data_IF_578508593505
#
_entry.id   IF_578508593505
#
_cell.length_a   1.000
_cell.length_b   1.000
_cell.length_c   1.000
_cell.angle_alpha   90.00
_cell.angle_beta   90.00
_cell.angle_gamma   90.00
#
_symmetry.space_group_name_H-M   'P 1'
#
loop_
_entity.id
_entity.type
_entity.pdbx_description
1 polymer ?
#
# COMPACT_ATOMS: atom_id res chain seq x y z
N UNK A 1 61.91 28.47 0.24
CA UNK A 1 61.04 28.11 0.78
C UNK A 1 59.96 28.38 1.35
N UNK A 2 60.12 29.04 2.18
CA UNK A 2 59.06 29.88 2.93
C UNK A 2 58.31 31.13 2.34
N UNK A 3 59.03 31.78 1.42
CA UNK A 3 58.43 32.48 0.51
C UNK A 3 57.48 32.50 -0.73
N UNK A 4 57.95 30.95 -1.51
CA UNK A 4 57.16 30.25 -2.19
C UNK A 4 55.47 29.69 -1.37
N UNK A 5 56.06 29.05 -0.46
CA UNK A 5 54.77 28.70 0.37
C UNK A 5 53.56 29.49 0.58
N UNK A 6 53.77 31.18 0.87
CA UNK A 6 53.43 32.18 1.32
C UNK A 6 52.48 32.50 -0.29
N UNK A 7 52.98 32.65 -1.03
CA UNK A 7 52.49 33.23 -2.81
C UNK A 7 51.26 32.52 -3.21
N UNK A 8 51.82 30.94 -2.81
CA UNK A 8 50.36 29.50 -3.41
C UNK A 8 49.60 30.00 -2.52
N UNK A 9 49.74 29.97 -1.11
CA UNK A 9 48.61 29.84 -0.37
C UNK A 9 47.74 31.17 -0.52
N UNK A 10 48.46 33.06 -0.69
CA UNK A 10 47.46 33.77 -1.15
C UNK A 10 46.99 33.70 -2.85
N UNK A 11 47.38 32.66 -3.68
CA UNK A 11 47.00 32.38 -4.59
C UNK A 11 45.80 31.82 -4.62
N UNK A 12 45.80 30.74 -3.90
CA UNK A 12 44.52 29.73 -3.35
C UNK A 12 43.18 30.61 -3.09
N UNK A 13 43.86 31.12 -1.46
CA UNK A 13 42.72 32.56 -1.28
C UNK A 13 42.08 32.79 -1.99
N UNK A 14 42.94 34.01 -3.11
CA UNK A 14 42.17 34.51 -4.49
C UNK A 14 41.40 33.84 -5.05
N UNK A 15 41.83 33.01 -5.55
CA UNK A 15 41.11 31.61 -6.48
C UNK A 15 39.81 31.58 -5.94
N UNK A 16 39.98 31.14 -4.76
CA UNK A 16 39.01 30.67 -3.97
C UNK A 16 37.62 32.00 -3.67
N UNK A 17 38.17 32.51 -3.49
CA UNK A 17 37.26 34.38 -3.08
C UNK A 17 36.58 34.91 -4.63
N UNK A 18 37.23 34.68 -5.52
CA UNK A 18 36.84 34.96 -6.92
C UNK A 18 35.74 33.63 -6.94
N UNK A 19 35.63 32.35 -7.15
CA UNK A 19 34.86 31.37 -6.86
C UNK A 19 33.84 31.93 -6.03
N UNK A 20 33.73 32.25 -4.87
CA UNK A 20 32.66 32.32 -4.16
C UNK A 20 31.85 33.74 -4.65
N UNK A 21 32.54 34.42 -5.42
CA UNK A 21 31.85 35.60 -6.01
C UNK A 21 31.03 35.58 -7.19
N UNK A 22 31.63 34.75 -7.87
CA UNK A 22 30.94 34.01 -9.08
C UNK A 22 29.75 33.30 -8.95
N UNK A 23 29.38 33.10 -7.41
CA UNK A 23 28.36 32.49 -7.31
C UNK A 23 27.04 33.57 -7.12
N UNK A 24 26.55 34.04 -8.06
CA UNK A 24 25.18 34.64 -7.95
C UNK A 24 24.16 34.17 -8.22
N UNK A 25 23.39 33.98 -7.09
CA UNK A 25 22.38 33.43 -6.74
C UNK A 25 21.40 33.84 -8.10
N UNK A 26 21.17 32.78 -8.73
CA UNK A 26 19.96 32.92 -10.13
C UNK A 26 18.62 33.27 -9.31
N UNK A 27 17.72 34.24 -9.60
CA UNK A 27 16.74 34.55 -8.79
C UNK A 27 15.54 33.62 -9.57
N UNK A 28 14.77 32.83 -8.44
CA UNK A 28 13.40 32.01 -9.49
C UNK A 28 12.61 32.96 -10.22
N UNK A 29 11.94 32.96 -11.45
CA UNK A 29 10.91 33.27 -12.35
C UNK A 29 9.68 33.98 -11.49
N UNK A 30 9.60 35.10 -11.31
CA UNK A 30 8.11 35.70 -10.84
C UNK A 30 7.58 35.36 -11.56
N UNK A 31 6.96 34.61 -11.44
CA UNK A 31 5.29 34.74 -11.96
C UNK A 31 4.07 35.76 -12.26
N UNK A 32 4.27 36.53 -13.66
CA UNK A 32 3.12 37.17 -14.25
C UNK A 32 2.17 36.95 -14.71
N UNK A 33 0.87 37.06 -14.72
CA UNK A 33 -0.35 36.89 -15.06
C UNK A 33 0.04 36.81 -16.75
N UNK A 34 -0.78 35.15 -16.93
CA UNK A 34 -1.11 35.17 -18.53
C UNK A 34 -2.53 35.51 -18.80
N UNK A 35 -2.53 36.91 -19.62
CA UNK A 35 -3.33 37.37 -19.68
C UNK A 35 -2.63 38.34 -21.13
N UNK A 36 -2.98 38.10 -22.33
CA UNK A 36 -2.44 38.10 -23.51
C UNK A 36 -1.27 37.59 -24.32
N UNK A 37 -1.59 35.98 -24.49
CA UNK A 37 -1.27 36.02 -25.89
C UNK A 37 -1.99 35.22 -26.78
N UNK A 38 -3.05 35.59 -26.85
CA UNK A 38 -4.39 34.63 -28.40
C UNK A 38 -4.09 35.64 -29.09
N UNK A 39 -2.76 35.71 -30.30
CA UNK A 39 -3.31 36.19 -31.56
C UNK A 39 -2.39 35.50 -32.35
N UNK A 40 -2.79 35.14 -33.45
CA UNK A 40 -1.41 34.84 -34.39
C UNK A 40 -1.24 33.26 -34.17
N UNK A 41 -2.38 31.99 -33.97
CA UNK A 41 -1.60 30.90 -34.75
C UNK A 41 -2.95 30.44 -35.12
N UNK A 42 -3.75 30.76 -36.35
CA UNK A 42 -4.54 30.13 -37.26
C UNK A 42 -4.48 29.45 -38.02
N UNK A 43 -4.31 27.93 -38.22
CA UNK A 43 -4.09 26.56 -39.17
C UNK A 43 -3.06 25.94 -39.10
N UNK A 44 -3.44 25.20 -38.48
CA UNK A 44 -2.95 23.74 -38.73
C UNK A 44 -4.18 22.67 -38.40
N UNK A 45 -4.66 22.05 -39.63
CA UNK A 45 -5.77 20.56 -39.43
C UNK A 45 -4.92 19.88 -38.79
N UNK A 46 -4.57 19.45 -37.80
CA UNK A 46 -4.36 17.77 -37.78
C UNK A 46 -5.46 17.47 -36.70
N UNK A 47 -6.18 15.94 -37.01
CA UNK A 47 -6.83 15.05 -36.80
C UNK A 47 -6.95 14.84 -34.84
N UNK A 48 -8.08 15.32 -34.50
CA UNK A 48 -8.79 14.78 -33.83
C UNK A 48 -8.30 13.13 -33.30
N UNK A 49 -7.60 13.17 -32.67
CA UNK A 49 -7.21 11.50 -32.01
C UNK A 49 -8.23 11.22 -31.15
N UNK A 50 -9.09 10.58 -31.50
CA UNK A 50 -10.36 9.75 -30.91
C UNK A 50 -9.91 8.46 -29.99
N UNK A 51 -9.15 8.92 -28.90
CA UNK A 51 -9.02 8.44 -27.32
C UNK A 51 -9.74 7.97 -26.68
N UNK A 52 -10.69 7.07 -27.09
CA UNK A 52 -11.63 6.33 -26.13
C UNK A 52 -12.57 5.09 -27.08
N UNK A 53 -12.27 4.02 -26.37
CA UNK A 53 -13.18 2.73 -27.10
C UNK A 53 -14.78 3.70 -27.05
N UNK A 54 -14.98 3.50 -28.02
CA UNK A 54 -16.34 4.17 -28.64
C UNK A 54 -16.82 2.70 -29.21
N UNK A 55 -17.97 1.79 -28.53
CA UNK A 55 -18.34 0.71 -29.44
C UNK A 55 -18.62 0.88 -30.97
N UNK A 56 -17.77 0.37 -32.09
CA UNK A 56 -18.19 0.34 -33.42
C UNK A 56 -18.88 0.84 -33.85
N UNK A 57 -19.88 1.77 -34.51
CA UNK A 57 -21.02 1.46 -34.67
C UNK A 57 -21.70 0.34 -35.34
N UNK A 58 -21.08 -0.52 -35.07
CA UNK A 58 -22.13 -2.04 -35.90
C UNK A 58 -22.38 -2.64 -34.78
N UNK A 59 -21.61 -1.95 -33.60
CA UNK A 59 -21.51 -3.35 -32.43
C UNK A 59 -22.58 -3.00 -31.37
N UNK A 60 -23.58 -3.84 -30.61
CA UNK A 60 -24.36 -3.35 -29.82
C UNK A 60 -23.56 -3.77 -28.43
N UNK A 61 -24.14 -3.00 -27.81
CA UNK A 61 -23.31 -2.86 -26.21
C UNK A 61 -23.53 -4.17 -25.38
N UNK A 62 -24.87 -5.06 -25.92
CA UNK A 62 -24.77 -6.21 -25.42
C UNK A 62 -23.96 -7.44 -26.03
N UNK A 63 -23.58 -7.07 -27.52
CA UNK A 63 -22.72 -8.24 -28.04
C UNK A 63 -21.00 -8.02 -27.40
N UNK A 64 -20.86 -6.95 -27.51
CA UNK A 64 -19.15 -6.55 -26.28
C UNK A 64 -19.35 -7.19 -25.44
N UNK A 65 -20.44 -6.88 -24.17
CA UNK A 65 -20.79 -7.51 -23.13
C UNK A 65 -20.41 -8.73 -23.18
N UNK A 66 -21.43 -10.03 -24.10
CA UNK A 66 -21.57 -11.06 -24.30
C UNK A 66 -20.17 -11.96 -24.27
N UNK A 67 -19.37 -11.21 -25.34
CA UNK A 67 -17.97 -11.96 -25.68
C UNK A 67 -17.06 -11.50 -24.16
N UNK A 68 -16.82 -9.82 -23.49
CA UNK A 68 -16.08 -9.97 -22.81
C UNK A 68 -16.17 -10.80 -21.61
N UNK A 69 -17.71 -10.92 -21.12
CA UNK A 69 -18.03 -12.45 -20.37
C UNK A 69 -17.67 -13.79 -20.54
N UNK A 70 -17.18 -14.23 -22.37
CA UNK A 70 -16.92 -15.50 -22.30
C UNK A 70 -15.60 -15.77 -21.98
N UNK A 71 -14.45 -14.46 -22.42
CA UNK A 71 -13.34 -14.57 -21.84
C UNK A 71 -13.27 -14.14 -20.32
N UNK A 72 -13.98 -13.94 -19.38
CA UNK A 72 -14.21 -14.16 -17.98
C UNK A 72 -15.53 -14.62 -17.43
N UNK A 73 -15.89 -15.64 -17.17
CA UNK A 73 -16.58 -16.42 -17.14
C UNK A 73 -17.16 -16.07 -15.63
N UNK A 74 -15.89 -15.73 -14.58
CA UNK A 74 -16.06 -15.85 -13.26
C UNK A 74 -16.47 -14.56 -12.64
N UNK A 75 -16.64 -13.28 -13.83
CA UNK A 75 -16.80 -11.85 -13.57
C UNK A 75 -18.13 -11.97 -13.76
N UNK A 76 -19.21 -11.78 -12.38
CA UNK A 76 -20.43 -11.65 -12.55
C UNK A 76 -20.98 -10.72 -13.64
N UNK A 77 -21.92 -11.32 -14.40
CA UNK A 77 -22.51 -9.90 -15.92
C UNK A 77 -22.83 -8.96 -15.62
N UNK A 78 -23.69 -8.67 -14.54
CA UNK A 78 -23.64 -7.44 -13.83
C UNK A 78 -23.13 -6.56 -13.68
N UNK A 79 -22.15 -6.74 -12.99
CA UNK A 79 -20.98 -6.00 -12.77
C UNK A 79 -19.99 -5.39 -14.27
N UNK A 80 -19.92 -6.84 -15.08
CA UNK A 80 -19.57 -6.19 -16.45
C UNK A 80 -20.00 -4.88 -17.00
N UNK A 81 -21.36 -5.49 -16.96
CA UNK A 81 -22.38 -4.49 -17.74
C UNK A 81 -22.27 -3.24 -17.05
N UNK A 82 -22.30 -3.13 -15.51
CA UNK A 82 -21.98 -1.52 -14.78
C UNK A 82 -20.58 -1.44 -15.13
N UNK A 83 -19.47 -2.08 -15.29
CA UNK A 83 -18.01 -1.36 -16.05
C UNK A 83 -18.61 -1.08 -17.19
N UNK A 84 -19.13 -1.67 -18.27
CA UNK A 84 -19.07 -1.16 -19.84
C UNK A 84 -20.19 0.45 -19.60
N UNK A 85 -21.01 0.54 -18.77
CA UNK A 85 -22.03 1.88 -18.29
C UNK A 85 -20.77 2.71 -17.95
N UNK A 86 -20.07 2.50 -17.09
CA UNK A 86 -19.19 3.22 -16.71
C UNK A 86 -18.66 3.86 -17.56
N UNK A 87 -17.80 3.01 -18.51
CA UNK A 87 -17.18 3.47 -19.76
C UNK A 87 -17.78 4.40 -20.77
N UNK A 88 -19.19 3.85 -20.85
CA UNK A 88 -19.91 4.61 -21.63
C UNK A 88 -20.10 6.28 -21.10
N UNK A 89 -20.54 6.51 -19.73
CA UNK A 89 -20.48 7.83 -19.20
C UNK A 89 -19.01 8.58 -19.04
N UNK A 90 -18.24 7.81 -18.98
CA UNK A 90 -16.98 8.36 -18.71
C UNK A 90 -16.56 8.92 -20.42
N UNK A 91 -17.04 8.57 -21.20
CA UNK A 91 -16.87 8.78 -23.00
C UNK A 91 -17.59 10.22 -22.89
N UNK A 92 -19.22 9.88 -22.61
CA UNK A 92 -20.10 11.18 -22.47
C UNK A 92 -19.33 12.43 -21.80
N UNK A 93 -19.02 12.34 -21.11
CA UNK A 93 -17.90 13.38 -19.85
C UNK A 93 -17.10 13.90 -20.31
N UNK A 94 -16.49 13.03 -22.02
CA UNK A 94 -14.97 13.49 -22.19
C UNK A 94 -13.76 13.36 -21.45
N UNK A 95 -13.71 12.21 -20.30
CA UNK A 95 -12.89 11.92 -19.66
C UNK A 95 -11.74 11.46 -20.46
N UNK A 96 -10.49 11.90 -20.52
CA UNK A 96 -9.56 10.83 -21.95
C UNK A 96 -9.41 9.51 -20.93
N UNK A 97 -9.49 8.27 -21.87
CA UNK A 97 -9.02 7.15 -21.60
C UNK A 97 -8.69 5.99 -22.59
N UNK A 98 -7.72 5.63 -22.65
CA UNK A 98 -7.13 4.35 -23.64
C UNK A 98 -8.56 3.25 -23.49
N UNK A 99 -8.01 2.44 -24.10
CA UNK A 99 -8.73 1.01 -24.53
C UNK A 99 -9.06 -0.24 -23.30
N UNK A 100 -7.69 0.14 -22.60
CA UNK A 100 -7.48 -1.07 -21.29
C UNK A 100 -8.71 -0.33 -20.13
N UNK A 101 -9.31 -1.46 -19.39
CA UNK A 101 -10.18 -1.48 -18.48
C UNK A 101 -9.94 -2.73 -17.43
N UNK A 102 -9.19 -1.65 -16.47
CA UNK A 102 -9.39 -2.93 -14.89
C UNK A 102 -10.37 -3.02 -14.03
N UNK A 103 -10.70 -4.10 -13.41
CA UNK A 103 -12.58 -4.70 -12.66
C UNK A 103 -11.67 -5.18 -11.31
N UNK A 104 -11.79 -4.68 -10.49
CA UNK A 104 -11.64 -4.78 -8.79
C UNK A 104 -12.54 -5.65 -8.17
N UNK A 105 -13.20 -6.56 -8.06
CA UNK A 105 -14.74 -6.91 -7.59
C UNK A 105 -13.96 -6.76 -6.21
N UNK A 106 -14.51 -6.19 -5.17
CA UNK A 106 -14.45 -5.97 -3.87
C UNK A 106 -15.39 -6.87 -3.30
N UNK A 107 -16.79 -7.08 -3.71
CA UNK A 107 -17.46 -8.23 -3.31
C UNK A 107 -17.45 -9.67 -2.92
N UNK A 108 -15.65 -10.06 -3.50
CA UNK A 108 -15.38 -11.36 -3.23
C UNK A 108 -14.07 -11.04 -2.26
N UNK A 109 -13.80 -12.30 -1.90
CA UNK A 109 -12.90 -12.53 -0.62
C UNK A 109 -11.63 -12.57 -1.12
N UNK A 110 -10.58 -11.92 -0.41
CA UNK A 110 -9.32 -11.39 -0.57
C UNK A 110 -8.87 -13.30 -1.49
N UNK A 111 -9.04 -14.11 -0.82
CA UNK A 111 -8.76 -15.40 -1.71
C UNK A 111 -8.81 -15.66 -2.58
N UNK A 112 -9.56 -14.91 -3.45
CA UNK A 112 -10.39 -15.22 -4.51
C UNK A 112 -9.40 -14.49 -5.88
N UNK A 113 -9.33 -14.99 -6.78
CA UNK A 113 -8.91 -13.55 -7.96
C UNK A 113 -9.75 -13.11 -8.41
N UNK A 114 -10.03 -11.95 -7.90
CA UNK A 114 -10.68 -10.78 -8.40
C UNK A 114 -10.78 -9.35 -8.89
N UNK A 115 -9.77 -9.71 -9.90
CA UNK A 115 -9.00 -8.25 -10.70
C UNK A 115 -8.71 -8.87 -11.89
N UNK A 116 -9.80 -8.45 -12.96
CA UNK A 116 -9.60 -8.47 -13.98
C UNK A 116 -9.27 -7.42 -15.06
N UNK A 117 -8.67 -7.51 -15.98
CA UNK A 117 -8.04 -6.49 -17.23
C UNK A 117 -8.12 -6.86 -18.47
N UNK A 118 -9.23 -5.67 -19.25
CA UNK A 118 -9.30 -6.12 -20.71
C UNK A 118 -9.19 -5.30 -21.54
N UNK A 119 -8.52 -5.46 -22.76
CA UNK A 119 -8.52 -4.39 -23.52
C UNK A 119 -9.67 -4.32 -24.51
N UNK A 120 -10.06 -3.40 -24.52
CA UNK A 120 -12.05 -3.35 -25.00
C UNK A 120 -11.68 -3.47 -26.47
N UNK A 121 -10.56 -3.06 -26.90
CA UNK A 121 -10.48 -2.96 -28.59
C UNK A 121 -10.52 -4.09 -29.35
N UNK A 122 -10.11 -5.27 -28.57
CA UNK A 122 -9.74 -6.66 -29.02
C UNK A 122 -10.75 -7.61 -28.43
N UNK A 123 -11.96 -7.11 -27.72
CA UNK A 123 -12.68 -7.94 -26.84
C UNK A 123 -12.24 -8.81 -25.85
N UNK A 124 -10.92 -8.90 -25.41
CA UNK A 124 -9.74 -9.80 -24.69
C UNK A 124 -9.70 -9.44 -22.96
N UNK A 125 -9.34 -10.48 -22.33
CA UNK A 125 -8.76 -10.71 -21.24
C UNK A 125 -7.77 -11.29 -21.14
N UNK A 126 -6.75 -10.15 -20.74
CA UNK A 126 -5.65 -9.76 -20.62
C UNK A 126 -4.62 -10.48 -19.28
N UNK A 127 -5.65 -10.34 -17.96
CA UNK A 127 -5.08 -10.86 -17.04
C UNK A 127 -6.17 -11.02 -15.88
N UNK A 128 -6.74 -12.19 -14.69
CA UNK A 128 -7.52 -12.51 -14.22
C UNK A 128 -6.43 -13.14 -13.03
N UNK A 129 -6.48 -12.48 -11.77
CA UNK A 129 -5.48 -12.55 -10.48
C UNK A 129 -5.87 -11.75 -8.93
N UNK A 130 -5.59 -11.91 -8.08
CA UNK A 130 -5.83 -11.52 -6.83
C UNK A 130 -5.23 -10.20 -6.80
N UNK A 131 -5.83 -9.36 -5.33
CA UNK A 131 -5.76 -8.49 -5.15
C UNK A 131 -6.31 -8.39 -3.85
N UNK A 132 -5.05 -7.10 -3.12
CA UNK A 132 -5.53 -6.89 -1.70
C UNK A 132 -6.14 -5.53 -1.35
N UNK A 133 -6.78 -5.81 -0.38
CA UNK A 133 -7.21 -4.57 -0.10
C UNK A 133 -6.55 -3.74 1.24
N UNK A 134 -7.07 -2.64 1.46
CA UNK A 134 -7.00 -2.03 2.96
C UNK A 134 -7.29 -2.66 4.41
N UNK A 135 -6.41 -2.27 5.48
CA UNK A 135 -6.45 -3.10 6.38
C UNK A 135 -7.49 -2.98 7.63
N UNK A 136 -8.00 -1.23 7.30
CA UNK A 136 -9.63 -1.26 7.85
C UNK A 136 -10.69 -1.24 6.89
N UNK A 137 -10.70 -2.29 5.40
CA UNK A 137 -11.59 -2.44 4.52
C UNK A 137 -12.16 -4.22 5.20
N UNK A 138 -11.22 -4.95 6.02
CA UNK A 138 -11.65 -6.25 6.46
C UNK A 138 -10.59 -6.84 6.34
N UNK A 139 -10.92 -8.19 6.60
CA UNK A 139 -9.80 -9.49 7.21
C UNK A 139 -9.47 -10.52 5.75
N UNK A 140 -10.79 -11.20 5.67
CA UNK A 140 -10.84 -12.01 3.96
C UNK A 140 -11.48 -11.09 3.09
N UNK A 141 -12.74 -11.15 3.76
CA UNK A 141 -13.73 -10.12 3.09
C UNK A 141 -13.70 -8.32 2.76
N UNK A 142 -13.75 -7.77 1.74
CA UNK A 142 -13.79 -6.24 1.78
C UNK A 142 -15.36 -6.06 2.36
N UNK A 143 -15.19 -5.27 3.81
CA UNK A 143 -16.91 -4.65 4.05
C UNK A 143 -17.01 -3.31 4.51
N UNK A 144 -15.99 -2.56 4.54
CA UNK A 144 -16.07 -1.20 4.51
C UNK A 144 -14.87 -0.27 3.61
N UNK A 145 -15.35 0.77 3.74
CA UNK A 145 -14.46 1.42 2.44
C UNK A 145 -14.80 3.22 2.46
N UNK A 146 -13.70 4.13 2.55
CA UNK A 146 -13.53 5.18 3.00
C UNK A 146 -12.22 5.54 2.15
N UNK A 147 -13.15 7.21 1.63
CA UNK A 147 -11.92 8.49 1.26
C UNK A 147 -11.97 9.12 2.01
N UNK A 148 -12.06 8.87 3.63
CA UNK A 148 -11.18 9.93 4.50
C UNK A 148 -9.96 9.61 4.12
N UNK A 149 -8.72 11.00 4.53
CA UNK A 149 -7.51 10.83 4.62
C UNK A 149 -7.30 9.89 5.78
N UNK A 150 -6.03 8.90 5.77
CA UNK A 150 -5.41 8.04 7.05
C UNK A 150 -6.43 7.45 7.73
N UNK A 151 -7.92 7.31 6.14
CA UNK A 151 -8.12 5.70 7.00
C UNK A 151 -7.85 4.24 6.96
N UNK A 152 -6.81 4.18 6.02
CA UNK A 152 -6.29 2.82 6.26
C UNK A 152 -7.50 1.83 5.34
N UNK A 153 -8.65 2.15 4.77
CA UNK A 153 -9.65 1.48 4.49
C UNK A 153 -9.01 1.75 2.94
N UNK A 154 -9.74 0.92 1.78
CA UNK A 154 -9.73 1.41 0.18
C UNK A 154 -11.09 2.03 -0.12
N UNK A 155 -10.89 2.89 -0.82
CA UNK A 155 -11.85 3.21 -1.44
C UNK A 155 -12.37 3.00 -2.93
N UNK A 156 -13.93 2.57 -2.75
CA UNK A 156 -15.01 2.40 -4.16
C UNK A 156 -14.84 3.40 -5.19
N UNK A 157 -15.10 2.97 -6.71
CA UNK A 157 -15.93 4.05 -7.55
C UNK A 157 -14.54 4.08 -8.96
N UNK A 158 -14.48 5.10 -9.62
CA UNK A 158 -13.75 5.12 -10.88
C UNK A 158 -12.51 5.54 -11.23
N UNK A 159 -11.44 5.04 -11.12
CA UNK A 159 -10.00 5.65 -11.05
C UNK A 159 -9.79 5.89 -12.44
N UNK A 160 -8.74 6.74 -12.62
CA UNK A 160 -7.66 7.31 -13.76
C UNK A 160 -6.25 6.65 -13.16
N UNK A 161 -5.66 5.86 -14.32
CA UNK A 161 -4.40 5.22 -14.01
C UNK A 161 -2.87 6.71 -14.36
N UNK A 162 -2.30 6.99 -14.00
CA UNK A 162 -1.11 7.67 -14.53
C UNK A 162 -0.18 7.23 -14.70
N UNK A 163 0.76 8.08 -14.97
CA UNK A 163 2.51 7.50 -15.18
C UNK A 163 3.07 6.53 -13.92
N UNK A 164 3.72 5.31 -14.26
CA UNK A 164 4.44 4.26 -13.42
C UNK A 164 5.30 5.15 -12.80
N UNK A 165 5.79 4.74 -11.68
CA UNK A 165 6.59 5.50 -11.22
C UNK A 165 7.53 4.25 -10.05
N UNK A 166 8.89 4.69 -10.26
CA UNK A 166 9.04 3.57 -9.06
C UNK A 166 9.47 4.40 -7.60
N UNK A 167 9.14 4.16 -6.48
CA UNK A 167 8.86 4.44 -5.01
C UNK A 167 9.21 3.26 -4.26
N UNK A 168 8.78 3.64 -2.78
CA UNK A 168 9.22 2.77 -1.58
C UNK A 168 8.70 1.31 -2.12
N UNK A 169 7.83 1.00 -2.80
CA UNK A 169 7.53 -0.19 -3.00
C UNK A 169 7.93 -0.92 -4.18
N UNK A 170 8.61 -0.43 -5.02
CA UNK A 170 9.21 -0.78 -6.57
C UNK A 170 8.19 -0.19 -7.29
N UNK A 171 8.17 -0.80 -8.47
CA UNK A 171 7.12 -0.06 -9.83
C UNK A 171 5.80 0.08 -8.66
N UNK A 172 4.98 1.20 -9.00
CA UNK A 172 4.23 1.76 -8.42
C UNK A 172 3.32 2.69 -9.24
N UNK A 173 1.95 2.20 -9.25
CA UNK A 173 1.11 3.39 -10.75
C UNK A 173 0.42 4.32 -9.68
N UNK A 174 0.24 5.42 -10.19
CA UNK A 174 -0.79 6.46 -9.22
C UNK A 174 -1.87 6.35 -9.56
N UNK A 175 -3.20 6.38 -8.37
CA UNK A 175 -4.76 6.16 -9.36
C UNK A 175 -4.98 7.61 -8.52
N UNK A 176 -5.60 8.31 -9.59
CA UNK A 176 -6.49 9.52 -9.31
C UNK A 176 -8.10 8.69 -9.55
N UNK A 177 -8.36 9.42 -8.58
CA UNK A 177 -10.02 9.16 -8.10
C UNK A 177 -10.92 10.26 -8.74
N UNK A 178 -11.89 9.78 -10.13
CA UNK A 178 -12.88 10.48 -10.81
C UNK A 178 -14.20 10.87 -9.94
N UNK A 179 -14.65 9.81 -8.55
CA UNK A 179 -16.26 9.60 -8.60
C UNK A 179 -15.95 10.45 -7.31
N UNK A 180 -16.62 11.38 -7.37
CA UNK A 180 -16.23 13.38 -5.97
C UNK A 180 -17.37 12.04 -5.19
N UNK A 181 -16.74 12.13 -3.61
CA UNK A 181 -16.93 11.93 -2.25
C UNK A 181 -16.96 10.07 -2.12
N UNK A 182 -16.26 9.27 -3.43
CA UNK A 182 -15.93 7.98 -2.85
C UNK A 182 -14.81 7.76 -2.99
N UNK A 183 -13.71 8.37 -3.91
CA UNK A 183 -12.43 7.60 -4.70
C UNK A 183 -11.57 9.41 -4.63
N UNK A 184 -12.24 10.67 -4.48
CA UNK A 184 -11.59 11.96 -5.22
C UNK A 184 -10.20 12.38 -4.13
N UNK A 185 -10.56 11.48 -2.95
CA UNK A 185 -9.20 12.17 -2.08
C UNK A 185 -8.05 10.60 -2.31
N UNK A 186 -8.13 9.92 -3.27
CA UNK A 186 -6.85 8.76 -4.09
C UNK A 186 -5.76 9.52 -3.90
N UNK A 187 -5.30 10.49 -4.66
CA UNK A 187 -4.47 11.24 -4.78
C UNK A 187 -4.07 11.47 -3.90
N UNK A 188 -4.41 12.51 -2.75
CA UNK A 188 -4.19 13.25 -1.58
C UNK A 188 -4.31 12.05 -0.12
N UNK A 189 -4.64 11.08 -0.75
CA UNK A 189 -4.36 9.76 0.15
C UNK A 189 -2.82 8.79 0.10
N UNK A 190 -2.55 9.17 -1.27
CA UNK A 190 -0.96 8.30 -1.49
C UNK A 190 -1.61 7.12 -2.18
N UNK A 191 -2.86 6.57 -2.92
CA UNK A 191 -3.41 5.48 -2.93
C UNK A 191 -2.52 5.02 -4.33
N UNK A 192 -1.75 3.97 -4.53
CA UNK A 192 -1.16 3.85 -5.82
C UNK A 192 -1.57 2.17 -5.64
N UNK A 193 -1.46 1.15 -6.83
CA UNK A 193 -1.50 0.48 -7.73
C UNK A 193 0.39 -0.35 -7.40
N UNK A 194 0.41 -1.00 -6.83
CA UNK A 194 1.85 -1.63 -6.16
C UNK A 194 1.90 -3.35 -5.60
N UNK A 195 3.08 -3.71 -6.74
CA UNK A 195 3.39 -5.08 -5.74
C UNK A 195 3.13 -5.55 -4.56
N UNK A 196 3.14 -6.73 -4.07
CA UNK A 196 3.49 -7.12 -2.59
C UNK A 196 3.30 -8.77 -2.27
N UNK A 197 4.82 -9.12 -1.72
CA UNK A 197 4.77 -10.45 -1.61
C UNK A 197 3.73 -11.42 -0.99
N UNK A 198 2.99 -10.66 0.11
CA UNK A 198 2.06 -10.97 0.95
C UNK A 198 0.25 -11.45 -0.35
N UNK A 199 0.47 -11.80 -1.49
CA UNK A 199 -0.67 -11.17 -2.38
C UNK A 199 -0.16 -12.31 -3.49
N UNK A 200 0.83 -13.31 -3.32
CA UNK A 200 1.16 -14.42 -4.06
C UNK A 200 0.53 -15.46 -4.09
N UNK A 201 0.01 -16.57 -4.69
CA UNK A 201 -1.18 -17.74 -4.72
C UNK A 201 -0.71 -18.23 -3.16
N UNK A 202 0.90 -18.99 -3.56
CA UNK A 202 1.45 -19.89 -2.80
C UNK A 202 1.14 -19.39 -0.79
N UNK A 203 1.24 -17.66 -0.52
CA UNK A 203 1.28 -17.07 0.35
C UNK A 203 -0.26 -17.91 0.44
N UNK A 204 -1.14 -16.86 -0.21
CA UNK A 204 -3.02 -17.02 -0.01
C UNK A 204 -3.02 -18.62 0.56
N UNK A 205 -2.44 -19.57 -0.45
CA UNK A 205 -2.99 -20.76 0.03
C UNK A 205 -2.28 -21.44 1.39
N UNK A 206 -0.95 -20.96 1.65
CA UNK A 206 -0.42 -21.10 3.34
C UNK A 206 -1.76 -20.63 4.33
N UNK A 207 -2.08 -19.15 3.65
CA UNK A 207 -2.46 -18.75 5.32
C UNK A 207 -4.07 -18.09 4.96
N UNK A 208 -5.09 -18.97 3.78
CA UNK A 208 -6.24 -18.72 3.60
C UNK A 208 -6.88 -17.84 3.16
N UNK A 209 -5.93 -16.00 2.91
CA UNK A 209 -6.34 -15.25 2.65
C UNK A 209 -4.81 -13.97 1.96
N UNK A 210 -4.92 -13.52 1.07
CA UNK A 210 -3.80 -12.04 1.22
C UNK A 210 -3.69 -11.17 2.20
N UNK A 211 -2.49 -10.67 2.61
CA UNK A 211 -2.23 -9.53 3.14
C UNK A 211 -2.85 -8.07 3.20
N UNK A 212 -2.99 -7.40 3.95
CA UNK A 212 -3.18 -5.95 3.58
C UNK A 212 -2.55 -4.51 3.75
N UNK A 213 -3.19 -3.73 2.25
CA UNK A 213 -2.25 -2.58 2.23
C UNK A 213 -3.16 -1.52 3.19
N UNK A 214 -2.38 -0.29 3.31
CA UNK A 214 -2.84 0.71 3.84
C UNK A 214 -4.13 1.32 3.19
N UNK A 215 -4.70 0.83 2.19
CA UNK A 215 -5.96 1.30 1.33
C UNK A 215 -5.66 1.30 -0.63
N UNK A 216 -4.18 0.69 -0.17
CA UNK A 216 -3.49 0.91 -1.99
C UNK A 216 -4.03 -0.78 -2.21
N UNK A 217 -4.88 -1.67 -3.38
CA UNK A 217 -4.45 -2.43 -4.23
C UNK A 217 -3.41 -2.68 -4.41
N UNK A 218 -3.14 -4.00 -3.68
CA UNK A 218 -1.69 -4.74 -3.98
C UNK A 218 -2.03 -5.75 -4.87
N UNK A 219 -1.33 -5.98 -5.82
CA UNK A 219 -0.79 -6.85 -7.05
C UNK A 219 -0.04 -8.41 -6.68
N UNK A 220 0.14 -9.18 -7.01
CA UNK A 220 1.22 -10.49 -6.68
C UNK A 220 2.36 -9.72 -7.00
N UNK A 221 3.27 -9.91 -6.74
CA UNK A 221 4.90 -9.28 -7.03
C UNK A 221 5.04 -9.52 -8.09
N UNK A 222 5.21 -10.93 -9.07
CA UNK A 222 5.40 -11.81 -10.45
C UNK A 222 4.32 -10.87 -11.59
N UNK A 223 3.41 -10.31 -10.85
CA UNK A 223 2.48 -9.76 -11.80
C UNK A 223 2.81 -8.77 -12.01
N UNK A 224 2.95 -7.86 -11.20
CA UNK A 224 3.60 -6.13 -10.70
C UNK A 224 3.58 -5.41 -11.76
N UNK A 225 4.96 -5.99 -12.75
CA UNK A 225 5.11 -5.10 -13.94
C UNK A 225 4.67 -5.34 -15.11
N UNK A 226 3.73 -6.54 -15.69
CA UNK A 226 3.31 -6.91 -16.53
C UNK A 226 1.90 -5.67 -16.76
N UNK A 227 1.05 -5.93 -15.43
CA UNK A 227 -0.06 -5.44 -15.60
C UNK A 227 0.32 -3.74 -15.09
N UNK A 228 1.08 -3.53 -14.45
CA UNK A 228 1.29 -1.85 -14.65
C UNK A 228 1.20 -1.52 -15.66
N UNK A 229 2.56 -2.19 -16.76
CA UNK A 229 3.07 -1.71 -17.80
C UNK A 229 1.86 -1.39 -18.78
N UNK A 230 0.74 -2.55 -18.97
CA UNK A 230 -0.76 -2.71 -19.16
C UNK A 230 -1.37 -1.75 -19.00
N UNK A 231 -1.67 -1.34 -17.79
CA UNK A 231 -2.81 0.12 -17.44
C UNK A 231 -2.18 1.13 -16.99
N UNK A 232 -0.87 1.23 -17.18
CA UNK A 232 -0.74 2.84 -17.49
C UNK A 232 -1.12 3.78 -18.36
N UNK A 233 -0.88 4.71 -18.32
CA UNK A 233 -0.96 6.16 -18.85
C UNK A 233 -3.02 6.16 -19.81
N UNK A 234 -3.38 6.71 -18.86
CA UNK A 234 -4.70 7.20 -18.85
C UNK A 234 -5.38 5.84 -19.17
N UNK A 235 -5.88 4.61 -18.36
CA UNK A 235 -6.92 4.02 -18.04
C UNK A 235 -7.51 3.64 -16.78
N UNK A 236 -9.12 3.34 -17.23
CA UNK A 236 -9.57 3.02 -16.28
C UNK A 236 -9.83 1.89 -15.44
N UNK A 237 -10.21 2.52 -14.05
CA UNK A 237 -9.61 1.09 -13.09
C UNK A 237 -10.54 1.58 -12.38
N UNK A 238 -12.04 0.49 -12.30
CA UNK A 238 -13.14 0.13 -11.49
C UNK A 238 -12.96 -0.80 -10.41
N UNK A 239 -12.91 -0.01 -9.12
CA UNK A 239 -13.22 -0.91 -8.05
C UNK A 239 -14.93 -1.01 -7.52
N UNK A 240 -14.97 -2.29 -7.46
CA UNK A 240 -16.76 -2.37 -7.30
C UNK A 240 -16.60 -2.79 -5.91
N UNK A 241 -18.16 -1.96 -5.72
CA UNK A 241 -18.84 -3.42 -4.22
C UNK A 241 -20.41 -2.63 -4.61
N UNK A 242 -21.16 -4.11 -4.11
CA UNK A 242 -22.59 -3.74 -3.77
C UNK A 242 -22.98 -2.65 -2.88
N UNK A 243 -23.21 -1.58 -3.23
CA UNK A 243 -22.95 -0.31 -2.62
C UNK A 243 -24.26 0.63 -3.04
N UNK A 244 -25.41 0.39 -2.13
CA UNK A 244 -26.57 1.40 -2.81
C UNK A 244 -26.23 3.08 -2.80
N UNK A 245 -25.45 3.64 -2.40
CA UNK A 245 -24.76 4.89 -2.02
C UNK A 245 -24.21 5.17 -3.28
N UNK A 246 -23.20 4.35 -3.88
CA UNK A 246 -23.01 4.33 -4.79
C UNK A 246 -23.27 4.67 -6.25
N UNK A 247 -23.84 3.82 -6.29
CA UNK A 247 -25.28 3.76 -7.35
C UNK A 247 -25.91 4.66 -7.73
N UNK A 248 -26.34 5.17 -6.29
CA UNK A 248 -27.49 6.39 -6.87
C UNK A 248 -26.64 7.52 -6.86
N UNK A 249 -25.30 7.53 -6.40
CA UNK A 249 -24.93 8.93 -6.27
C UNK A 249 -23.49 8.94 -7.50
N UNK A 250 -23.01 7.77 -8.01
CA UNK A 250 -22.03 7.95 -8.83
C UNK A 250 -22.74 8.42 -10.05
N UNK A 251 -21.75 9.37 -10.98
CA UNK A 251 -21.71 10.22 -12.00
C UNK A 251 -22.23 8.86 -13.22
N UNK A 252 -20.93 8.44 -12.80
CA UNK A 252 -20.45 7.38 -14.13
C UNK A 252 -21.53 6.24 -13.74
N UNK A 253 -22.02 5.79 -12.62
CA UNK A 253 -23.09 4.58 -12.83
C UNK A 253 -24.44 4.93 -13.56
N UNK A 254 -24.92 6.51 -13.78
CA UNK A 254 -25.96 7.19 -13.86
C UNK A 254 -26.45 8.29 -15.22
N UNK A 255 -24.62 8.36 -15.58
CA UNK A 255 -24.58 9.20 -16.88
C UNK A 255 -25.39 10.81 -16.42
N UNK A 256 -25.03 10.75 -15.67
CA UNK A 256 -26.43 11.46 -14.99
C UNK A 256 -25.72 12.97 -14.96
N UNK A 257 -26.11 14.52 -15.68
CA UNK A 257 -25.53 15.88 -14.89
C UNK A 257 -26.62 15.95 -13.57
N UNK A 258 -27.66 15.36 -12.98
CA UNK A 258 -28.38 15.74 -11.97
C UNK A 258 -28.13 15.27 -10.93
N UNK A 259 -28.24 15.32 -9.86
CA UNK A 259 -27.97 16.12 -8.10
C UNK A 259 -29.34 15.12 -7.70
N UNK A 260 -29.21 14.01 -7.53
CA UNK A 260 -30.69 13.05 -7.11
C UNK A 260 -29.91 13.50 -5.22
N UNK A 261 -30.51 13.93 -4.67
CA UNK A 261 -30.82 13.67 -3.18
C UNK A 261 -31.83 12.13 -2.44
N UNK A 262 -30.06 11.03 -1.94
CA UNK A 262 -30.66 10.50 -1.18
C UNK A 262 -30.31 10.43 -0.07
N UNK A 263 -31.47 10.11 0.78
CA UNK A 263 -30.97 10.40 2.68
C UNK A 263 -29.82 9.83 2.55
N UNK A 264 -29.35 10.51 3.91
CA UNK A 264 -27.72 10.60 4.05
C UNK A 264 -27.72 9.02 5.19
N UNK A 265 -28.07 7.92 4.98
CA UNK A 265 -27.74 7.42 5.93
C UNK A 265 -26.69 7.17 6.27
N UNK A 266 -26.63 6.60 7.65
CA UNK A 266 -25.25 6.71 8.47
C UNK A 266 -23.77 6.06 8.37
N UNK A 267 -22.51 6.91 8.20
CA UNK A 267 -21.63 6.48 7.57
C UNK A 267 -21.56 4.43 8.33
N UNK A 268 -21.11 3.72 7.55
CA UNK A 268 -21.15 2.70 7.44
C UNK A 268 -20.14 2.43 8.87
N UNK A 269 -20.64 1.55 9.69
CA UNK A 269 -19.52 1.16 10.89
C UNK A 269 -18.28 0.78 10.63
N UNK A 270 -17.71 1.77 11.55
CA UNK A 270 -16.32 0.40 10.82
C UNK A 270 -16.20 -0.57 11.62
N UNK A 271 -16.14 -1.60 10.55
CA UNK A 271 -16.66 -2.99 11.23
C UNK A 271 -15.65 -3.55 11.97
N UNK A 272 -14.62 -3.00 12.29
CA UNK A 272 -13.38 -4.48 12.48
C UNK A 272 -12.08 -3.44 13.55
N UNK A 273 -12.07 -3.87 14.32
CA UNK A 273 -11.00 -3.31 15.27
C UNK A 273 -10.79 -4.78 15.40
N UNK A 274 -9.56 -5.24 15.19
CA UNK A 274 -9.16 -6.66 14.90
C UNK A 274 -8.18 -6.27 16.18
N UNK A 275 -9.14 -7.08 17.49
CA UNK A 275 -8.28 -7.14 18.55
C UNK A 275 -6.68 -8.33 18.44
N UNK A 276 -5.96 -7.31 18.79
CA UNK A 276 -4.39 -7.41 18.67
C UNK A 276 -3.85 -8.12 19.95
N UNK A 277 -3.38 -9.11 20.03
CA UNK A 277 -2.39 -10.01 21.25
C UNK A 277 -1.30 -8.96 21.54
N UNK A 278 -1.36 -8.31 22.87
CA UNK A 278 0.16 -7.81 22.93
C UNK A 278 0.87 -8.35 22.37
N UNK A 279 2.27 -7.94 22.12
CA UNK A 279 3.78 -8.27 21.71
C UNK A 279 4.66 -7.88 22.36
N UNK A 280 5.88 -8.69 22.37
CA UNK A 280 6.69 -8.28 23.44
C UNK A 280 8.03 -7.94 22.60
N UNK A 281 8.16 -6.31 23.22
CA UNK A 281 9.50 -5.64 23.04
C UNK A 281 10.57 -5.48 24.01
N UNK A 282 11.47 -5.29 23.70
CA UNK A 282 13.09 -5.22 24.64
C UNK A 282 12.95 -3.29 24.82
N UNK A 283 12.53 -3.09 26.07
CA UNK A 283 12.81 -1.68 26.69
C UNK A 283 14.03 -1.52 27.06
N UNK A 284 14.76 -0.66 25.93
CA UNK A 284 16.03 -0.48 25.91
C UNK A 284 16.07 0.71 26.91
N UNK A 285 16.08 1.77 26.88
CA UNK A 285 15.88 3.22 27.68
C UNK A 285 14.99 2.88 29.08
N UNK A 286 14.58 1.81 29.31
CA UNK A 286 13.87 1.78 30.41
C UNK A 286 13.35 2.80 31.62
N UNK A 287 12.15 3.13 29.85
CA UNK A 287 10.98 4.51 30.31
C UNK A 287 9.63 3.88 30.37
N UNK A 288 9.38 2.67 30.11
CA UNK A 288 7.90 1.88 30.37
C UNK A 288 7.59 1.81 28.63
N UNK A 289 7.94 2.77 27.62
CA UNK A 289 7.34 3.40 26.68
C UNK A 289 8.04 2.56 25.24
N UNK A 290 7.16 1.84 24.63
CA UNK A 290 7.69 0.94 23.35
C UNK A 290 8.29 2.57 22.32
N UNK A 291 9.24 2.71 21.66
CA UNK A 291 9.77 3.57 20.89
C UNK A 291 9.85 2.47 19.47
N UNK A 292 9.98 3.64 18.48
CA UNK A 292 10.26 2.73 16.93
C UNK A 292 11.27 1.88 16.62
N UNK A 293 12.07 2.36 17.20
CA UNK A 293 13.29 1.60 17.00
C UNK A 293 13.62 0.97 18.19
N UNK A 294 13.17 0.41 19.20
CA UNK A 294 13.07 -0.68 20.13
C UNK A 294 12.71 -1.86 19.57
N UNK A 295 13.88 -3.03 19.57
CA UNK A 295 13.39 -4.47 19.15
C UNK A 295 12.06 -5.31 19.84
N UNK A 296 12.11 -5.78 18.62
CA UNK A 296 10.49 -7.06 19.32
C UNK A 296 11.10 -8.22 19.33
N UNK A 297 10.63 -9.24 19.74
CA UNK A 297 11.05 -10.49 19.95
C UNK A 297 10.03 -11.63 18.80
N UNK A 298 10.62 -11.72 17.61
CA UNK A 298 10.27 -12.90 16.67
C UNK A 298 10.69 -13.91 16.56
N UNK A 299 9.76 -14.79 16.10
CA UNK A 299 10.13 -16.21 15.17
C UNK A 299 10.01 -16.42 13.87
N UNK A 300 10.52 -17.54 13.25
CA UNK A 300 10.26 -17.42 11.65
C UNK A 300 9.01 -17.87 12.20
N UNK A 301 7.73 -17.88 11.10
CA UNK A 301 6.78 -18.73 10.84
C UNK A 301 6.62 -19.77 10.74
N UNK A 302 7.86 -20.30 10.30
CA UNK A 302 7.46 -21.90 9.96
C UNK A 302 8.12 -22.98 11.58
N UNK A 303 8.63 -21.89 12.13
CA UNK A 303 9.16 -22.09 13.67
C UNK A 303 7.86 -22.36 14.43
N UNK A 304 7.54 -21.12 14.05
CA UNK A 304 6.14 -20.73 14.67
C UNK A 304 5.14 -22.13 14.23
N UNK A 305 4.72 -21.91 13.54
CA UNK A 305 3.92 -23.30 12.97
C UNK A 305 3.86 -25.03 13.85
N UNK A 306 5.16 -24.94 13.50
CA UNK A 306 6.28 -26.36 14.48
C UNK A 306 6.08 -26.28 15.92
N UNK A 307 6.46 -25.65 16.56
CA UNK A 307 6.16 -25.50 18.13
C UNK A 307 4.66 -24.96 18.83
N UNK A 308 4.07 -24.32 17.85
CA UNK A 308 2.58 -24.14 18.65
C UNK A 308 1.92 -25.19 17.75
N UNK A 309 1.83 -25.70 16.62
CA UNK A 309 1.46 -26.65 15.81
C UNK A 309 -0.42 -25.40 15.29
N UNK A 310 -0.25 -24.62 14.86
CA UNK A 310 -1.11 -23.41 14.41
C UNK A 310 -0.85 -22.49 13.32
N UNK A 311 -1.21 -22.09 12.92
CA UNK A 311 -0.77 -21.03 11.85
C UNK A 311 -0.35 -19.98 12.37
N UNK A 312 0.79 -19.37 11.61
CA UNK A 312 1.01 -17.90 12.29
C UNK A 312 -0.14 -16.98 12.29
N UNK A 313 -0.03 -16.27 13.14
CA UNK A 313 -1.15 -14.91 13.15
C UNK A 313 -0.60 -13.80 12.66
N UNK A 314 -1.47 -13.47 11.34
CA UNK A 314 -1.51 -12.75 10.47
C UNK A 314 -1.10 -10.94 11.16
N UNK A 315 -1.87 -10.79 12.27
CA UNK A 315 -2.07 -9.50 12.53
C UNK A 315 -0.77 -9.35 13.18
N UNK A 316 0.07 -10.42 13.97
CA UNK A 316 1.83 -9.84 14.36
C UNK A 316 2.56 -10.92 13.56
N UNK A 317 2.00 -10.55 12.38
CA UNK A 317 3.31 -11.01 11.15
C UNK A 317 4.31 -10.00 10.83
N UNK A 318 5.42 -9.99 10.75
CA UNK A 318 6.67 -8.49 10.33
C UNK A 318 5.86 -8.78 8.56
N UNK A 319 5.83 -7.16 8.72
CA UNK A 319 5.22 -6.61 6.79
C UNK A 319 6.43 -6.82 5.94
N UNK A 320 7.27 -7.13 6.31
CA UNK A 320 8.59 -7.07 5.44
C UNK A 320 9.47 -8.27 5.86
N UNK A 321 9.76 -9.21 4.81
CA UNK A 321 10.56 -10.76 5.32
C UNK A 321 12.16 -10.09 5.62
N UNK A 322 13.11 -11.11 6.31
CA UNK A 322 14.41 -10.51 6.35
C UNK A 322 14.86 -12.06 5.55
N UNK A 323 15.63 -11.48 4.52
CA UNK A 323 16.26 -12.75 3.67
C UNK A 323 15.05 -13.75 3.14
N UNK A 324 13.99 -13.19 2.41
CA UNK A 324 12.92 -13.92 2.06
C UNK A 324 12.19 -14.87 2.84
N UNK A 325 12.55 -14.61 4.38
CA UNK A 325 12.02 -15.87 5.36
C UNK A 325 10.86 -14.76 6.00
N UNK A 326 9.68 -15.21 6.70
CA UNK A 326 8.37 -14.71 7.65
C UNK A 326 8.92 -14.79 8.85
N UNK A 327 8.47 -13.58 9.39
CA UNK A 327 8.86 -13.88 11.13
C UNK A 327 7.46 -13.39 11.76
N UNK A 328 7.36 -13.44 12.81
CA UNK A 328 6.11 -13.60 13.72
C UNK A 328 6.36 -12.76 15.21
N UNK A 329 5.70 -12.04 15.39
CA UNK A 329 6.45 -11.15 16.96
C UNK A 329 5.25 -12.17 18.05
N UNK A 330 6.02 -12.54 18.64
CA UNK A 330 5.97 -13.05 20.25
C UNK A 330 4.80 -12.97 20.88
N UNK A 331 3.87 -13.17 21.47
CA UNK A 331 3.15 -12.58 22.67
C UNK A 331 3.84 -13.46 24.40
N UNK A 332 3.19 -12.79 24.99
CA UNK A 332 4.01 -13.70 26.60
C UNK A 332 3.95 -14.74 26.54
N UNK A 333 2.46 -15.38 26.33
CA UNK A 333 2.45 -16.65 26.81
C UNK A 333 3.54 -17.94 25.54
N UNK A 334 3.25 -17.06 24.12
CA UNK A 334 4.34 -17.97 23.44
C UNK A 334 5.53 -18.10 23.93
N UNK A 335 5.84 -16.91 24.38
CA UNK A 335 8.08 -16.50 24.70
C UNK A 335 8.12 -17.46 26.08
N UNK A 336 6.74 -17.97 26.91
CA UNK A 336 7.17 -19.07 28.40
C UNK A 336 7.29 -19.87 27.45
N UNK A 337 6.75 -20.46 26.00
CA UNK A 337 6.98 -21.71 25.50
C UNK A 337 7.99 -22.12 25.16
N UNK A 338 9.17 -20.94 24.31
CA UNK A 338 9.99 -20.44 23.46
C UNK A 338 10.84 -20.54 24.52
N UNK A 339 10.69 -20.22 25.16
CA UNK A 339 12.34 -20.17 26.93
C UNK A 339 12.06 -21.52 27.59
N UNK A 340 12.93 -22.06 28.42
CA UNK A 340 14.14 -21.77 28.01
C UNK A 340 14.94 -22.75 26.92
N UNK A 341 14.14 -23.68 26.30
CA UNK A 341 14.22 -24.80 25.57
C UNK A 341 14.70 -23.86 24.01
N UNK A 342 14.01 -23.23 23.65
CA UNK A 342 13.97 -23.03 22.07
C UNK A 342 14.44 -21.33 21.58
N UNK A 343 15.08 -20.97 23.11
CA UNK A 343 15.60 -19.98 22.41
C UNK A 343 16.72 -19.34 21.69
N UNK A 344 17.05 -20.18 20.61
CA UNK A 344 17.81 -20.06 19.91
C UNK A 344 17.12 -19.94 18.54
N UNK A 345 15.51 -20.16 18.34
CA UNK A 345 15.06 -19.69 17.47
C UNK A 345 13.96 -18.04 17.71
N UNK A 346 14.26 -17.46 18.59
CA UNK A 346 13.82 -16.56 18.58
C UNK A 346 14.96 -15.63 18.25
N UNK A 347 14.44 -14.30 17.93
CA UNK A 347 15.06 -13.36 17.11
C UNK A 347 14.82 -11.92 17.88
N UNK A 348 15.82 -10.76 18.35
CA UNK A 348 14.90 -9.85 18.17
C UNK A 348 15.36 -8.68 16.95
N UNK A 349 14.31 -8.00 16.65
CA UNK A 349 14.69 -7.06 15.63
C UNK A 349 14.23 -5.82 15.16
N UNK A 350 14.49 -4.99 14.74
CA UNK A 350 13.80 -3.81 14.51
C UNK A 350 13.98 -2.76 13.59
N UNK A 351 13.36 -2.16 12.94
CA UNK A 351 13.03 -1.87 11.59
C UNK A 351 14.36 -0.85 11.39
N UNK A 352 14.84 -0.41 10.28
CA UNK A 352 15.86 0.70 9.72
C UNK A 352 15.54 1.04 8.80
N UNK A 353 15.99 2.70 8.71
CA UNK A 353 15.68 3.29 7.30
C UNK A 353 16.88 3.36 6.75
N UNK A 354 16.57 2.97 4.81
CA UNK A 354 17.88 3.27 4.44
C UNK A 354 17.27 3.95 3.05
N UNK A 355 18.09 4.66 2.20
CA UNK A 355 18.14 5.49 1.20
C UNK A 355 18.04 4.29 -0.09
N UNK A 356 16.98 4.32 -0.46
CA UNK A 356 17.05 3.71 -1.71
C UNK A 356 16.63 3.91 -3.29
N UNK A 357 17.17 4.27 -3.73
CA UNK A 357 16.91 4.88 -5.28
C UNK A 357 16.15 6.61 -4.88
N UNK A 358 16.76 7.06 -4.21
CA UNK A 358 16.39 8.46 -3.68
C UNK A 358 14.85 8.24 -2.87
N UNK A 359 14.29 6.95 -2.29
CA UNK A 359 12.91 6.76 -1.70
C UNK A 359 13.94 6.22 -0.12
N UNK A 360 12.98 6.43 1.22
CA UNK A 360 13.25 6.07 2.27
C UNK A 360 12.50 4.85 2.32
N UNK A 361 13.38 3.57 2.00
CA UNK A 361 12.61 2.65 2.70
C UNK A 361 12.76 1.75 3.90
N UNK A 362 11.70 0.87 4.60
CA UNK A 362 12.23 0.15 5.61
C UNK A 362 12.32 -0.70 5.37
N UNK A 363 13.59 -0.96 6.72
CA UNK A 363 14.00 -2.89 5.98
C UNK A 363 13.85 -3.50 7.76
N UNK A 364 13.93 -4.74 8.07
CA UNK A 364 14.22 -5.37 9.20
C UNK A 364 15.31 -5.96 9.20
N UNK A 365 15.80 -5.89 10.34
CA UNK A 365 16.89 -6.14 10.70
C UNK A 365 17.42 -6.64 12.27
N UNK A 366 17.90 -8.16 12.21
CA UNK A 366 17.47 -9.10 13.34
C UNK A 366 19.21 -8.12 14.10
N UNK A 367 18.98 -8.34 15.28
CA UNK A 367 20.25 -7.18 16.43
C UNK A 367 20.63 -8.68 17.19
N UNK A 368 21.69 -8.49 17.33
CA UNK A 368 22.16 -9.41 18.36
C UNK A 368 22.21 -8.66 19.98
N UNK A 369 21.39 -8.90 20.98
CA UNK A 369 21.70 -8.48 22.05
C UNK A 369 22.84 -8.56 23.14
N UNK A 370 23.79 -9.53 22.28
CA UNK A 370 24.82 -10.30 23.85
C UNK A 370 24.09 -11.88 24.21
N UNK A 371 25.20 -12.31 24.56
CA UNK A 371 24.79 -13.56 25.29
C UNK A 371 23.92 -13.46 26.18
N UNK A 372 22.63 -14.34 26.64
CA UNK A 372 21.71 -14.20 27.40
C UNK A 372 22.69 -15.34 28.55
N UNK A 373 22.51 -14.66 29.61
CA UNK A 373 23.03 -15.68 30.80
C UNK A 373 21.46 -16.10 31.20
N UNK A 374 20.47 -15.45 31.65
CA UNK A 374 19.11 -15.94 32.80
C UNK A 374 17.81 -14.71 32.34
N UNK A 375 16.76 -15.49 31.82
CA UNK A 375 15.77 -14.65 31.96
C UNK A 375 14.99 -15.10 33.43
N UNK A 376 14.46 -14.15 34.04
CA UNK A 376 14.22 -14.34 35.17
C UNK A 376 12.36 -13.19 34.71
N UNK A 377 11.08 -14.24 34.91
CA UNK A 377 9.77 -13.28 35.61
C UNK A 377 9.87 -12.18 36.03
N UNK A 378 9.76 -10.95 35.87
CA UNK A 378 9.36 -9.64 36.51
C UNK A 378 8.26 -9.65 37.47
N UNK A 379 8.10 -10.28 38.62
CA UNK A 379 7.41 -9.84 39.50
C UNK A 379 7.51 -9.29 40.36
N UNK A 380 6.79 -8.22 40.41
CA UNK A 380 6.61 -6.91 41.28
C UNK A 380 5.56 -7.78 42.29
N UNK A 381 6.01 -7.45 43.87
CA UNK A 381 5.45 -8.10 44.81
C UNK A 381 4.35 -7.02 44.98
N UNK A 382 4.00 -5.87 44.24
CA UNK A 382 2.92 -5.04 45.07
C UNK A 382 1.58 -4.92 44.28
N UNK A 383 1.68 -5.43 42.58
CA UNK A 383 0.86 -5.46 41.95
C UNK A 383 0.40 -6.55 41.61
N UNK A 384 -0.76 -7.73 41.69
CA UNK A 384 -0.86 -8.77 40.85
C UNK A 384 -1.59 -8.37 39.46
N UNK A 385 -1.72 -7.43 38.84
CA UNK A 385 -2.62 -7.63 37.85
C UNK A 385 -1.58 -6.83 36.54
N UNK A 386 -0.83 -6.47 37.01
CA UNK A 386 0.18 -5.81 35.29
C UNK A 386 0.83 -6.75 34.69
N UNK A 387 0.80 -7.03 33.55
CA UNK A 387 1.10 -8.12 32.32
C UNK A 387 2.50 -8.43 32.74
N UNK A 388 2.84 -9.85 32.42
CA UNK A 388 4.37 -10.49 32.83
C UNK A 388 5.19 -9.95 32.10
N UNK A 389 6.37 -8.87 32.80
CA UNK A 389 7.09 -8.61 32.03
C UNK A 389 8.09 -9.76 32.45
N UNK A 390 9.60 -9.69 31.74
CA UNK A 390 10.58 -10.40 31.45
C UNK A 390 12.01 -9.89 31.68
N UNK A 391 12.89 -9.73 32.87
CA UNK A 391 14.33 -9.49 32.78
C UNK A 391 14.98 -10.27 32.11
N UNK A 392 15.85 -9.85 31.14
CA UNK A 392 16.96 -10.16 30.35
C UNK A 392 17.58 -10.11 30.53
N UNK A 393 18.75 -10.69 31.73
CA UNK A 393 20.21 -10.44 31.92
C UNK A 393 21.27 -10.83 30.95
N UNK A 394 21.94 -9.78 30.62
CA UNK A 394 23.56 -10.27 29.10
C UNK A 394 24.50 -10.63 30.23
N UNK A 395 25.46 -11.30 29.60
CA UNK A 395 27.20 -10.77 29.81
C UNK A 395 27.41 -9.51 29.45
N UNK A 396 28.24 -9.22 30.36
CA UNK A 396 28.83 -7.94 30.60
C UNK A 396 27.71 -6.64 30.18
N UNK A 397 26.51 -6.50 30.10
CA UNK A 397 25.58 -5.41 29.75
C UNK A 397 24.60 -5.33 31.43
N UNK A 398 24.25 -4.43 31.40
CA UNK A 398 22.78 -4.20 32.29
C UNK A 398 21.84 -5.10 31.72
N UNK A 399 20.73 -5.44 32.56
CA UNK A 399 19.67 -6.18 32.21
C UNK A 399 18.61 -5.03 31.65
N UNK A 400 17.73 -6.31 30.41
CA UNK A 400 16.75 -5.82 29.85
C UNK A 400 15.13 -6.22 30.29
N UNK A 401 14.46 -4.97 29.98
CA UNK A 401 13.19 -5.26 30.07
C UNK A 401 12.37 -6.00 28.83
N UNK A 402 11.69 -7.11 28.76
CA UNK A 402 10.76 -7.43 27.85
C UNK A 402 9.22 -7.21 28.45
N UNK A 403 8.93 -6.04 27.67
CA UNK A 403 7.48 -5.81 28.34
C UNK A 403 6.22 -5.82 27.19
N UNK A 404 5.06 -6.13 27.75
CA UNK A 404 3.38 -6.18 26.07
C UNK A 404 3.68 -5.06 26.24
N UNK A 405 3.49 -4.51 24.65
CA UNK A 405 2.58 -3.76 24.22
C UNK A 405 1.56 -4.33 23.31
N UNK A 406 0.38 -3.62 23.21
CA UNK A 406 -0.72 -3.39 22.44
C UNK A 406 -0.71 -1.99 21.45
N UNK A 407 0.12 -1.36 21.15
CA UNK A 407 0.71 -0.36 20.47
C UNK A 407 0.51 -0.44 19.00
N UNK A 408 0.11 0.05 17.98
CA UNK A 408 0.15 -0.24 17.11
C UNK A 408 1.75 0.02 15.91
N UNK A 409 2.27 -1.06 15.67
CA UNK A 409 3.22 -0.71 15.30
C UNK A 409 3.15 -0.93 14.08
N UNK A 410 4.07 0.28 12.68
CA UNK A 410 3.68 -0.08 11.66
C UNK A 410 4.33 -0.75 10.93
N UNK A 411 5.10 -1.59 11.08
CA UNK A 411 5.65 -2.79 10.41
C UNK A 411 5.48 -3.83 10.62
N UNK A 412 4.75 -3.80 11.42
CA UNK A 412 3.15 -5.18 12.21
C UNK A 412 1.82 -5.33 11.10
N UNK A 413 1.84 -6.63 11.07
CA UNK A 413 0.27 -6.91 10.52
C UNK A 413 0.20 -6.77 9.35
N UNK A 414 -0.35 -8.27 8.29
CA UNK A 414 0.03 -8.28 7.02
C UNK A 414 -1.82 -7.83 6.73
#
# INVERSE_FOLDING_TARGET
MKRILLILVVILVITALIYFLAIKEKPLPSSKPVKEAITQVEQTNEKKVTFGFQPSINQSFNEVSSKLHQEAQTLDIGILNKSLKIVKCANEYGVEHNNILTIIDYSLPSNKKRLWVFDLAKDKLLFHTYVSHGIKSGILSSQYFSNKVNSKASSIGVYDTEKAYHGRHGLSLKLYGLDKNFNDNAYRRFIVMHGSWYVNETFIKKYGRAGRSWGCPSLPADLTQPIINTIANNSLLIVYYPNPNWFSKSQFLNCDHSKIQVPENAPPEIPINEERDPILFADLNNDDKREENEPIIVITADNYQQLFNTAAPLNRMLRRQINNIEYVALNESEFKKVYPHNLNEAYFVIPIVKLQRGYYATEMKIINLGKIKKIEPNTNPQNKEEMGDFKIYLEGKSPILLKPTKRFIRWLGL
#
